data_IF_222094885735
#
_entry.id   IF_222094885735
#
_cell.length_a   1.000
_cell.length_b   1.000
_cell.length_c   1.000
_cell.angle_alpha   90.00
_cell.angle_beta   90.00
_cell.angle_gamma   90.00
#
_symmetry.space_group_name_H-M   'P 1'
#
loop_
_entity.id
_entity.type
_entity.pdbx_description
1 polymer ?
#
# COMPACT_ATOMS: atom_id res chain seq x y z
N UNK A 1 -21.03 -24.83 -13.85
CA UNK A 1 -20.97 -23.44 -13.01
C UNK A 1 -19.23 -23.25 -13.15
N UNK A 2 -19.07 -22.07 -13.03
CA UNK A 2 -17.56 -21.48 -13.41
C UNK A 2 -16.97 -22.22 -12.44
N UNK A 3 -16.40 -22.85 -12.14
CA UNK A 3 -14.96 -23.00 -11.01
C UNK A 3 -13.57 -22.34 -11.46
N UNK A 4 -13.34 -21.62 -10.85
CA UNK A 4 -11.60 -21.16 -11.00
C UNK A 4 -11.22 -21.89 -10.17
N UNK A 5 -9.99 -22.00 -9.96
CA UNK A 5 -8.82 -22.66 -9.22
C UNK A 5 -9.77 -23.45 -7.67
N UNK A 6 -10.60 -24.66 -7.95
CA UNK A 6 -11.45 -25.15 -7.24
C UNK A 6 -12.72 -24.15 -6.24
N UNK A 7 -12.79 -22.90 -6.27
CA UNK A 7 -13.80 -22.08 -5.57
C UNK A 7 -14.71 -21.65 -6.40
N UNK A 8 -15.68 -22.01 -6.13
CA UNK A 8 -16.61 -21.71 -6.38
C UNK A 8 -17.33 -20.13 -6.75
N UNK A 9 -17.27 -19.78 -7.99
CA UNK A 9 -17.69 -17.97 -8.33
C UNK A 9 -18.97 -17.65 -7.57
N UNK A 10 -19.76 -18.52 -7.93
CA UNK A 10 -20.63 -18.37 -6.96
C UNK A 10 -20.87 -17.52 -5.62
N UNK A 11 -19.70 -17.78 -4.96
CA UNK A 11 -19.63 -17.41 -3.73
C UNK A 11 -19.27 -15.98 -3.44
N UNK A 12 -18.62 -15.04 -4.73
CA UNK A 12 -18.82 -13.52 -4.52
C UNK A 12 -19.69 -13.18 -4.77
N UNK A 13 -20.60 -12.79 -3.72
CA UNK A 13 -21.77 -11.98 -3.46
C UNK A 13 -21.63 -10.69 -2.80
N UNK A 14 -22.20 -9.66 -3.22
CA UNK A 14 -21.73 -8.11 -2.73
C UNK A 14 -22.68 -8.32 -1.64
N UNK A 15 -23.02 -9.36 -0.61
CA UNK A 15 -24.08 -9.30 0.40
C UNK A 15 -22.79 -10.03 1.21
N UNK A 16 -21.47 -10.97 0.83
CA UNK A 16 -20.57 -10.96 1.84
C UNK A 16 -19.83 -9.88 2.41
N UNK A 17 -19.99 -8.71 2.01
CA UNK A 17 -19.15 -7.49 2.51
C UNK A 17 -19.65 -6.94 3.56
N UNK A 18 -21.32 -7.24 4.22
CA UNK A 18 -21.54 -7.18 4.96
C UNK A 18 -20.69 -7.08 6.16
N UNK A 19 -20.88 -6.42 7.26
CA UNK A 19 -19.91 -6.31 8.47
C UNK A 19 -20.34 -7.68 9.43
N UNK A 20 -21.46 -7.73 9.22
CA UNK A 20 -21.74 -9.51 10.22
C UNK A 20 -20.78 -10.76 9.32
N UNK A 21 -20.34 -11.09 7.75
CA UNK A 21 -20.18 -11.58 7.54
C UNK A 21 -18.18 -11.16 7.64
N UNK A 22 -17.83 -9.96 7.98
CA UNK A 22 -16.14 -9.92 8.56
C UNK A 22 -16.26 -10.18 9.35
N UNK A 23 -16.87 -10.05 10.62
CA UNK A 23 -16.54 -10.29 12.25
C UNK A 23 -17.20 -11.39 12.44
N UNK A 24 -17.71 -12.51 12.19
CA UNK A 24 -18.55 -13.41 12.30
C UNK A 24 -17.26 -14.30 12.77
N UNK A 25 -17.80 -15.00 14.59
CA UNK A 25 -16.81 -15.91 15.14
C UNK A 25 -16.24 -17.15 14.97
N UNK A 26 -17.05 -17.84 14.19
CA UNK A 26 -16.82 -18.82 13.07
C UNK A 26 -15.01 -19.86 13.43
N UNK A 27 -14.65 -18.51 13.34
CA UNK A 27 -12.94 -18.78 13.34
C UNK A 27 -12.52 -17.37 14.65
N UNK A 28 -11.98 -17.79 15.29
CA UNK A 28 -11.52 -16.66 16.33
C UNK A 28 -10.33 -15.89 15.17
N UNK A 29 -9.41 -16.32 14.71
CA UNK A 29 -8.28 -15.18 13.98
C UNK A 29 -9.07 -14.64 13.06
N UNK A 30 -10.42 -14.87 12.60
CA UNK A 30 -10.78 -14.01 11.22
C UNK A 30 -10.88 -12.26 11.82
N UNK A 31 -11.23 -12.75 12.49
CA UNK A 31 -11.45 -10.89 12.90
C UNK A 31 -10.07 -10.26 13.48
N UNK A 32 -9.39 -10.59 13.86
CA UNK A 32 -7.82 -10.08 13.99
C UNK A 32 -7.72 -10.09 12.63
N UNK A 33 -7.51 -11.15 11.46
CA UNK A 33 -6.82 -10.73 10.43
C UNK A 33 -7.61 -9.78 9.56
N UNK A 34 -8.63 -9.59 9.49
CA UNK A 34 -9.58 -8.62 8.61
C UNK A 34 -8.94 -7.02 9.33
N UNK A 35 -9.17 -6.94 10.76
CA UNK A 35 -8.51 -5.87 11.29
C UNK A 35 -7.26 -5.43 10.84
N UNK A 36 -6.48 -6.17 10.41
CA UNK A 36 -5.04 -5.99 10.47
C UNK A 36 -5.22 -5.73 8.84
N UNK A 37 -5.57 -6.62 8.30
CA UNK A 37 -5.58 -6.29 6.11
C UNK A 37 -6.14 -5.10 6.46
N UNK A 38 -7.85 -4.49 7.22
CA UNK A 38 -7.62 -3.21 6.50
C UNK A 38 -6.96 -2.21 7.34
N UNK A 39 -6.18 -2.14 8.69
CA UNK A 39 -5.16 -1.10 9.25
C UNK A 39 -4.52 -0.93 8.28
N UNK A 40 -3.74 -1.98 7.41
CA UNK A 40 -2.66 -1.91 6.70
C UNK A 40 -2.73 -0.90 5.72
N UNK A 41 -4.24 -1.31 4.99
CA UNK A 41 -4.50 -0.82 3.44
C UNK A 41 -4.89 0.50 4.09
N UNK A 42 -5.06 0.64 4.74
CA UNK A 42 -5.96 2.60 5.16
C UNK A 42 -4.77 3.58 5.60
N UNK A 43 -3.37 2.80 6.08
CA UNK A 43 -2.01 3.58 6.51
C UNK A 43 -1.40 3.70 5.41
N UNK A 44 -0.94 2.65 4.18
CA UNK A 44 -0.80 2.82 2.86
C UNK A 44 -1.60 3.92 1.93
N UNK A 45 -3.03 4.48 1.71
CA UNK A 45 -3.43 4.59 1.29
C UNK A 45 -3.42 6.23 1.83
N UNK A 46 -3.38 5.75 2.86
CA UNK A 46 -3.17 7.59 4.01
C UNK A 46 -1.73 7.96 3.06
N UNK A 47 -0.84 6.83 3.19
CA UNK A 47 0.75 7.42 2.75
C UNK A 47 0.53 7.71 1.59
N UNK A 48 0.26 6.90 0.44
CA UNK A 48 0.38 7.32 -0.44
C UNK A 48 -0.65 8.70 -1.67
N UNK A 49 -1.44 9.14 -0.68
CA UNK A 49 -2.08 9.96 -0.47
C UNK A 49 -1.24 11.56 0.19
N UNK A 50 -1.09 11.29 0.59
CA UNK A 50 0.08 12.08 1.28
C UNK A 50 1.39 12.78 0.57
N UNK A 51 2.35 11.39 -0.04
CA UNK A 51 3.10 11.32 -0.66
C UNK A 51 2.68 12.20 -2.42
N UNK A 52 1.87 12.14 -2.85
CA UNK A 52 1.06 12.15 -4.10
C UNK A 52 0.93 13.56 -4.16
N UNK A 53 0.53 14.60 -3.13
CA UNK A 53 -0.03 15.61 -2.77
C UNK A 53 1.62 16.54 -2.77
N UNK A 54 2.61 15.94 -1.52
CA UNK A 54 3.50 16.36 -1.54
C UNK A 54 4.32 16.72 -2.70
N UNK A 55 4.31 14.98 -3.97
CA UNK A 55 5.20 15.12 -5.03
C UNK A 55 4.27 16.40 -5.62
N UNK A 56 3.01 16.38 -5.81
CA UNK A 56 2.66 17.75 -6.67
C UNK A 56 3.09 18.76 -6.30
N UNK A 57 2.90 19.15 -5.07
CA UNK A 57 4.00 20.82 -4.40
C UNK A 57 5.23 21.33 -4.90
N UNK A 58 5.45 19.77 -5.01
CA UNK A 58 7.34 20.04 -5.02
C UNK A 58 7.95 20.16 -6.56
N UNK A 59 6.80 19.33 -7.51
CA UNK A 59 6.80 19.67 -9.12
C UNK A 59 6.55 20.70 -8.92
N UNK A 60 5.11 21.64 -8.58
CA UNK A 60 4.45 22.95 -9.11
C UNK A 60 5.46 24.13 -8.52
N UNK A 61 6.35 24.03 -8.01
CA UNK A 61 7.28 24.79 -6.84
C UNK A 61 8.10 24.76 -8.25
N UNK A 62 8.93 23.68 -8.96
CA UNK A 62 9.80 23.29 -9.49
C UNK A 62 9.83 24.39 -10.81
N UNK A 63 8.39 24.06 -11.28
CA UNK A 63 7.85 24.66 -12.43
C UNK A 63 7.67 26.19 -12.30
N UNK A 64 7.18 26.42 -11.31
CA UNK A 64 7.01 27.83 -11.20
C UNK A 64 8.56 28.86 -11.21
N UNK A 65 9.05 28.63 -10.61
CA UNK A 65 10.94 28.92 -10.26
C UNK A 65 11.72 28.88 -11.59
N UNK A 66 11.26 27.40 -12.11
CA UNK A 66 12.26 27.56 -13.68
C UNK A 66 11.81 28.35 -14.48
N UNK A 67 10.14 28.81 -14.25
CA UNK A 67 9.65 29.38 -15.04
C UNK A 67 9.99 31.12 -15.21
N UNK A 68 10.45 31.74 -13.73
CA UNK A 68 10.56 33.15 -13.54
C UNK A 68 12.09 33.05 -13.17
N UNK A 69 12.68 32.15 -13.40
CA UNK A 69 14.52 32.03 -13.24
C UNK A 69 14.94 31.29 -14.19
N UNK A 70 15.17 31.05 -15.80
CA UNK A 70 15.32 30.14 -16.81
C UNK A 70 16.93 29.76 -16.49
N UNK A 71 17.76 30.30 -15.59
CA UNK A 71 18.76 30.38 -14.72
C UNK A 71 19.26 29.36 -13.74
N UNK A 72 18.16 28.95 -12.99
CA UNK A 72 18.39 28.23 -11.76
C UNK A 72 17.75 27.50 -12.00
N UNK A 73 17.93 25.94 -11.78
CA UNK A 73 17.60 24.60 -11.68
C UNK A 73 17.77 24.11 -10.26
N UNK A 74 16.14 23.93 -9.66
CA UNK A 74 15.93 23.50 -8.38
C UNK A 74 16.14 21.99 -9.09
N UNK A 75 17.01 21.21 -8.09
CA UNK A 75 17.29 19.89 -8.26
C UNK A 75 16.27 18.97 -7.07
N UNK A 76 15.48 18.95 -7.33
CA UNK A 76 14.27 18.33 -6.49
C UNK A 76 13.83 16.98 -6.33
N UNK A 77 14.79 16.22 -7.48
CA UNK A 77 14.87 14.97 -8.22
C UNK A 77 14.96 13.34 -6.88
N UNK A 78 15.48 14.07 -5.59
CA UNK A 78 15.80 13.19 -4.60
C UNK A 78 14.56 13.05 -4.03
N UNK A 79 13.03 14.43 -3.93
CA UNK A 79 11.68 14.07 -2.93
C UNK A 79 10.95 13.29 -4.03
N UNK A 80 11.11 13.21 -5.27
CA UNK A 80 10.59 13.28 -6.68
C UNK A 80 10.07 11.99 -5.98
N UNK A 81 12.07 11.87 -6.52
CA UNK A 81 12.01 10.04 -6.37
C UNK A 81 11.52 9.24 -4.86
N UNK A 82 12.11 9.77 -4.18
CA UNK A 82 11.17 9.01 -2.61
C UNK A 82 10.02 9.19 -2.49
N UNK A 83 8.89 10.14 -3.21
CA UNK A 83 7.40 9.94 -2.64
C UNK A 83 7.25 9.06 -4.64
N UNK A 84 7.83 9.00 -5.57
CA UNK A 84 7.13 8.23 -6.56
C UNK A 84 7.26 6.60 -6.15
N UNK A 85 8.35 6.77 -5.25
CA UNK A 85 8.49 5.12 -5.02
C UNK A 85 7.69 5.13 -3.63
N UNK A 86 7.41 6.11 -2.71
CA UNK A 86 6.18 5.35 -2.09
C UNK A 86 4.90 5.17 -2.31
N UNK A 87 4.62 6.08 -3.43
CA UNK A 87 3.26 5.32 -4.01
C UNK A 87 3.33 3.79 -4.82
N UNK A 88 4.22 3.73 -5.44
CA UNK A 88 4.63 2.20 -5.51
C UNK A 88 4.88 1.16 -4.94
N UNK A 89 5.07 1.51 -3.83
CA UNK A 89 5.01 0.73 -2.51
C UNK A 89 3.53 0.33 -1.80
N UNK A 90 2.97 1.23 -1.83
CA UNK A 90 2.02 1.80 -0.92
C UNK A 90 0.76 0.71 -2.13
N UNK A 91 0.90 1.01 -3.57
CA UNK A 91 0.20 0.29 -4.30
C UNK A 91 0.35 -1.42 -4.49
N UNK A 92 1.77 -1.73 -4.16
CA UNK A 92 2.21 -2.88 -3.92
C UNK A 92 1.27 -3.70 -2.51
N UNK A 93 1.47 -2.73 -1.15
CA UNK A 93 1.15 -3.30 0.03
C UNK A 93 -0.66 -3.42 -0.51
N UNK A 94 -1.19 -2.22 -0.85
CA UNK A 94 -2.80 -2.36 -1.27
C UNK A 94 -2.99 -3.82 -2.18
N UNK A 95 -1.90 -4.14 -3.23
CA UNK A 95 -2.46 -5.21 -3.90
C UNK A 95 -2.49 -6.59 -3.17
N UNK A 96 -1.67 -6.88 -2.25
CA UNK A 96 -1.46 -7.83 -1.85
C UNK A 96 -2.08 -8.37 -0.45
N UNK A 97 -2.14 -7.33 0.64
CA UNK A 97 -3.27 -7.23 1.51
C UNK A 97 -4.56 -7.55 1.27
N UNK A 98 -4.55 -6.60 0.14
CA UNK A 98 -6.28 -6.40 -0.53
C UNK A 98 -6.63 -7.40 -0.94
N UNK A 99 -5.57 -8.52 -1.92
CA UNK A 99 -5.73 -9.70 -2.40
C UNK A 99 -6.15 -10.28 -1.19
N UNK A 100 -4.93 -10.82 -0.06
CA UNK A 100 -5.42 -11.34 1.05
C UNK A 100 -6.92 -10.99 1.59
N UNK A 101 -7.75 -9.91 1.73
CA UNK A 101 -8.74 -9.35 2.48
C UNK A 101 -9.53 -9.81 1.50
N UNK A 102 -9.97 -10.01 0.03
CA UNK A 102 -10.94 -10.42 -0.83
C UNK A 102 -10.63 -11.83 -0.77
N UNK A 103 -9.87 -12.43 -0.68
CA UNK A 103 -9.95 -13.79 -0.53
C UNK A 103 -10.27 -14.57 0.96
N UNK A 104 -9.82 -14.19 1.60
CA UNK A 104 -10.20 -14.22 3.01
C UNK A 104 -12.16 -14.19 3.16
N UNK A 105 -12.39 -13.30 2.37
CA UNK A 105 -13.72 -12.70 2.40
C UNK A 105 -14.89 -13.64 2.02
N UNK A 106 -14.46 -14.16 0.50
CA UNK A 106 -15.46 -14.76 -0.34
C UNK A 106 -15.04 -16.19 0.02
N UNK A 107 -13.99 -16.42 0.18
CA UNK A 107 -13.50 -17.84 0.68
C UNK A 107 -13.34 -18.31 2.22
N UNK A 108 -14.12 -18.06 2.88
CA UNK A 108 -13.42 -18.81 4.26
C UNK A 108 -13.21 -19.69 4.67
N UNK A 109 -13.64 -20.79 3.97
CA UNK A 109 -13.36 -22.00 4.34
C UNK A 109 -12.33 -22.61 3.24
N UNK A 110 -11.71 -21.83 2.60
CA UNK A 110 -10.69 -22.54 1.52
C UNK A 110 -9.67 -23.37 2.30
N UNK A 111 -8.98 -24.29 2.23
CA UNK A 111 -7.92 -25.27 2.14
C UNK A 111 -6.96 -25.05 1.12
N UNK A 112 -6.35 -24.35 1.80
CA UNK A 112 -5.01 -23.37 1.15
C UNK A 112 -3.39 -24.67 1.31
N UNK A 113 -3.28 -25.30 -0.07
CA UNK A 113 -2.27 -25.65 0.05
C UNK A 113 -0.76 -25.27 0.15
N UNK A 114 0.16 -25.98 1.37
CA UNK A 114 1.17 -25.32 2.25
C UNK A 114 2.11 -24.41 1.18
N UNK A 115 2.27 -24.58 0.00
CA UNK A 115 3.21 -23.98 -0.81
C UNK A 115 2.56 -22.20 -0.73
N UNK A 116 0.91 -21.97 -1.28
CA UNK A 116 0.70 -21.07 -0.90
C UNK A 116 0.68 -19.85 0.05
N UNK A 117 0.24 -20.89 1.06
CA UNK A 117 0.53 -20.11 2.68
C UNK A 117 1.59 -19.41 3.20
N UNK A 118 3.00 -20.33 2.34
CA UNK A 118 4.30 -19.59 2.41
C UNK A 118 4.46 -18.86 1.59
N UNK A 119 3.56 -18.91 -0.04
CA UNK A 119 3.87 -17.38 -0.85
C UNK A 119 3.44 -15.74 -0.22
N UNK A 120 2.18 -16.37 0.38
CA UNK A 120 1.39 -15.03 1.18
C UNK A 120 2.20 -14.85 2.16
N UNK A 121 3.01 -15.32 3.15
CA UNK A 121 4.25 -15.38 3.90
C UNK A 121 5.38 -14.58 3.49
N UNK A 122 5.71 -14.47 2.42
CA UNK A 122 7.39 -14.19 1.59
C UNK A 122 6.63 -13.02 1.20
N UNK A 123 5.74 -12.89 0.62
CA UNK A 123 5.12 -11.67 0.01
C UNK A 123 4.33 -10.57 1.09
N UNK A 124 4.30 -10.78 2.47
CA UNK A 124 3.68 -9.97 3.33
C UNK A 124 5.30 -9.24 3.83
N UNK A 125 6.21 -10.39 4.25
CA UNK A 125 7.17 -9.91 4.50
C UNK A 125 8.35 -9.11 3.29
N UNK A 126 8.16 -9.16 1.94
CA UNK A 126 8.30 -8.42 1.44
C UNK A 126 8.56 -7.02 1.14
N UNK A 127 6.54 -6.93 1.15
CA UNK A 127 5.64 -5.43 1.03
C UNK A 127 6.10 -4.84 2.23
N UNK A 128 6.44 -5.53 3.50
CA UNK A 128 6.57 -4.82 5.13
C UNK A 128 8.27 -4.11 4.56
N UNK A 129 8.88 -5.30 4.24
CA UNK A 129 10.30 -4.58 3.96
C UNK A 129 10.35 -3.70 3.13
N UNK A 130 9.54 -3.49 2.02
CA UNK A 130 9.35 -2.11 1.14
C UNK A 130 8.60 -0.98 1.38
N UNK A 131 7.87 -1.51 2.54
CA UNK A 131 7.63 -0.04 3.50
C UNK A 131 8.60 0.50 4.33
N UNK A 132 9.02 0.00 4.98
CA UNK A 132 10.23 -0.01 5.60
C UNK A 132 11.23 1.00 5.05
N UNK A 133 12.19 0.26 3.81
CA UNK A 133 12.46 1.30 3.13
C UNK A 133 12.20 2.35 2.68
N UNK A 134 10.78 2.67 1.99
CA UNK A 134 10.19 4.09 1.60
C UNK A 134 10.23 4.69 2.52
N UNK A 135 10.13 4.54 4.05
CA UNK A 135 9.42 5.07 5.33
C UNK A 135 11.07 5.79 5.30
N UNK A 136 12.42 5.03 5.53
CA UNK A 136 13.64 5.60 5.43
C UNK A 136 13.98 6.37 4.37
N UNK A 137 13.74 6.13 3.11
CA UNK A 137 13.48 6.91 1.71
C UNK A 137 13.37 8.41 2.20
N UNK A 138 11.74 8.72 2.43
CA UNK A 138 11.53 9.81 2.41
C UNK A 138 11.72 10.41 3.80
N UNK A 139 12.51 9.60 4.67
CA UNK A 139 13.07 10.30 5.88
C UNK A 139 14.11 10.97 5.49
N UNK A 140 15.19 10.00 5.09
CA UNK A 140 16.70 10.59 4.96
C UNK A 140 16.24 11.88 3.55
N UNK A 141 15.93 12.05 2.86
CA UNK A 141 15.67 12.86 1.71
C UNK A 141 14.61 14.36 2.65
N UNK A 142 13.69 14.31 3.34
CA UNK A 142 13.33 15.10 4.26
C UNK A 142 14.83 15.82 4.71
N UNK A 143 14.84 14.87 5.68
CA UNK A 143 16.13 15.63 6.27
C UNK A 143 17.20 16.35 5.74
N UNK A 144 17.67 15.22 4.56
CA UNK A 144 18.36 16.73 3.78
C UNK A 144 18.32 17.76 2.99
N UNK A 145 16.66 17.89 2.64
CA UNK A 145 15.78 18.90 2.14
C UNK A 145 15.94 20.25 3.39
N UNK A 146 15.87 19.99 4.35
CA UNK A 146 15.81 20.58 6.13
C UNK A 146 17.24 20.52 6.17
N UNK A 147 18.40 20.10 6.30
CA UNK A 147 19.78 20.05 6.61
C UNK A 147 20.55 20.78 5.82
N UNK A 148 19.94 20.77 4.69
CA UNK A 148 20.01 21.86 3.20
C UNK A 148 20.13 23.50 3.70
N UNK A 149 18.88 23.89 4.62
CA UNK A 149 19.18 24.96 4.98
C UNK A 149 19.77 25.77 6.06
N UNK A 150 20.91 25.77 5.33
CA UNK A 150 22.11 26.51 6.58
C UNK A 150 21.68 28.08 5.62
N UNK A 151 21.62 28.83 6.37
CA UNK A 151 21.54 30.56 6.36
C UNK A 151 22.61 31.01 5.63
#
# INVERSE_FOLDING_TARGET
MTVIWGLGLHEIHYSKFKSSYMFNRAYHLRRTKMIVYQLAMILCVCSESVGTAAFSDYLDQQSEVQGQHPGVKIHNNGFIGAASYNIFVGIAVAFIFGAAFFFDLFWPERHECKHVRVSWKISAVVVTVMMLSSALALTVCHLINFGGVRY
#
